data_IF_350085248460
#
_entry.id   IF_350085248460
#
_cell.length_a   1.000
_cell.length_b   1.000
_cell.length_c   1.000
_cell.angle_alpha   90.00
_cell.angle_beta   90.00
_cell.angle_gamma   90.00
#
_symmetry.space_group_name_H-M   'P 1'
#
loop_
_entity.id
_entity.type
_entity.pdbx_description
1 polymer ?
#
# COMPACT_ATOMS: atom_id res chain seq x y z
N UNK A 1 -0.32 16.14 6.84
CA UNK A 1 -0.76 14.92 7.65
C UNK A 1 -1.66 14.76 7.12
N UNK A 2 -1.99 13.08 6.60
CA UNK A 2 -3.20 12.46 5.93
C UNK A 2 -3.19 11.12 6.58
N UNK A 3 -4.22 10.52 7.11
CA UNK A 3 -5.01 9.54 7.18
C UNK A 3 -5.43 8.63 6.05
N UNK A 4 -4.91 7.62 5.37
CA UNK A 4 -4.70 7.28 4.39
C UNK A 4 -5.91 5.54 4.51
N UNK A 5 -6.69 6.07 3.77
CA UNK A 5 -7.84 4.32 3.82
C UNK A 5 -7.24 3.65 2.94
N UNK A 6 -7.73 2.16 2.74
CA UNK A 6 -7.36 1.08 2.28
C UNK A 6 -7.84 1.60 0.45
N UNK A 7 -8.53 2.29 -0.09
CA UNK A 7 -8.67 2.95 -1.64
C UNK A 7 -7.61 3.65 -1.82
N UNK A 8 -6.86 4.02 -1.43
CA UNK A 8 -5.23 5.24 -1.55
C UNK A 8 -4.70 4.54 -1.84
N UNK A 9 -4.19 3.41 -0.81
CA UNK A 9 -3.38 2.18 -0.81
C UNK A 9 -3.28 1.28 -2.39
N UNK A 10 -4.47 0.75 -2.86
CA UNK A 10 -4.43 0.31 -3.89
C UNK A 10 -4.19 1.31 -5.12
N UNK A 11 -4.81 2.04 -5.34
CA UNK A 11 -4.25 3.28 -6.24
C UNK A 11 -2.35 3.71 -6.29
N UNK A 12 -1.96 4.10 -4.94
CA UNK A 12 -0.56 4.10 -4.98
C UNK A 12 0.12 3.37 -5.27
N UNK A 13 -0.67 1.81 -5.45
CA UNK A 13 0.45 0.56 -5.72
C UNK A 13 0.98 0.82 -7.24
N UNK A 14 -0.23 1.52 -7.82
CA UNK A 14 -0.23 1.82 -9.27
C UNK A 14 0.96 2.74 -9.66
N UNK A 15 1.52 3.36 -9.21
CA UNK A 15 2.46 4.66 -9.09
C UNK A 15 3.93 4.43 -10.22
N UNK A 16 4.08 2.84 -9.57
CA UNK A 16 5.49 2.39 -10.25
C UNK A 16 5.08 1.90 -11.62
N UNK A 17 3.75 1.81 -12.23
CA UNK A 17 3.58 0.97 -12.99
C UNK A 17 3.01 2.08 -14.14
N UNK A 18 3.20 3.63 -13.53
CA UNK A 18 2.66 4.63 -14.34
C UNK A 18 0.98 4.24 -14.70
N UNK A 19 0.31 3.62 -14.14
CA UNK A 19 -0.89 3.68 -13.85
C UNK A 19 -2.10 3.81 -13.02
N UNK A 20 -1.28 4.76 -12.41
CA UNK A 20 -2.09 5.51 -10.95
C UNK A 20 -3.00 6.73 -11.66
N UNK A 21 -4.23 6.87 -11.03
CA UNK A 21 -4.58 8.36 -11.71
C UNK A 21 -4.06 9.73 -11.19
N UNK A 22 -3.82 9.87 -12.64
CA UNK A 22 -2.68 11.16 -12.66
C UNK A 22 -2.92 12.67 -11.59
N UNK A 23 -4.12 12.68 -11.02
CA UNK A 23 -4.47 13.37 -10.28
C UNK A 23 -4.08 12.98 -8.76
N UNK A 24 -4.09 11.63 -8.85
CA UNK A 24 -3.75 10.87 -7.14
C UNK A 24 -2.58 11.12 -7.16
N UNK A 25 -1.45 10.65 -7.99
CA UNK A 25 -0.02 10.52 -8.33
C UNK A 25 0.89 12.05 -8.12
N UNK A 26 0.02 13.42 -8.65
CA UNK A 26 0.35 14.39 -8.20
C UNK A 26 0.13 14.84 -7.12
N UNK A 27 -0.89 14.66 -6.16
CA UNK A 27 -1.06 14.94 -4.77
C UNK A 27 0.00 14.09 -4.18
N UNK A 28 0.06 12.71 -4.49
CA UNK A 28 1.03 11.64 -3.98
C UNK A 28 2.62 12.27 -3.49
N UNK A 29 3.04 12.72 -4.88
CA UNK A 29 4.11 13.47 -5.43
C UNK A 29 4.49 15.17 -4.29
N UNK A 30 3.42 15.55 -4.13
CA UNK A 30 3.55 16.86 -3.32
C UNK A 30 3.63 17.10 -2.17
N UNK A 31 3.31 15.21 -1.25
CA UNK A 31 3.45 15.21 -0.04
C UNK A 31 4.58 14.29 0.13
N UNK A 32 5.48 14.74 1.67
CA UNK A 32 5.88 13.43 2.00
C UNK A 32 6.08 12.45 2.64
N UNK A 33 6.14 11.39 2.55
CA UNK A 33 5.74 9.93 3.29
C UNK A 33 5.77 9.66 4.22
N UNK A 34 6.66 10.63 4.99
CA UNK A 34 6.17 10.63 6.63
C UNK A 34 4.86 11.81 7.11
N UNK A 35 4.28 12.09 6.71
CA UNK A 35 3.04 12.73 6.01
C UNK A 35 1.99 11.80 6.46
N UNK A 36 2.23 10.66 5.75
CA UNK A 36 0.98 9.58 5.22
C UNK A 36 1.17 8.40 6.55
N UNK A 37 -0.17 8.41 7.23
CA UNK A 37 -1.06 7.13 8.78
C UNK A 37 -1.72 6.12 7.67
N UNK A 38 -1.86 6.02 8.75
CA UNK A 38 -3.23 4.66 8.40
C UNK A 38 -3.55 3.99 9.81
N UNK A 39 -5.00 3.48 10.29
CA UNK A 39 -5.26 2.96 11.14
C UNK A 39 -4.66 1.23 11.05
N UNK A 40 -5.36 0.54 12.11
CA UNK A 40 -4.54 -0.87 12.55
C UNK A 40 -6.13 -1.45 11.32
N UNK A 41 -7.20 -1.08 10.81
CA UNK A 41 -8.23 -1.45 10.41
C UNK A 41 -8.06 -1.54 9.24
N UNK A 42 -7.72 -0.63 8.21
CA UNK A 42 -7.03 -0.44 7.09
C UNK A 42 -6.31 -1.35 6.90
N UNK A 43 -4.79 -1.51 7.91
CA UNK A 43 -3.80 -2.72 7.50
C UNK A 43 -4.70 -4.25 7.98
N UNK A 44 -5.56 -4.28 8.39
CA UNK A 44 -6.26 -5.96 8.55
C UNK A 44 -6.89 -6.07 7.32
N UNK A 45 -7.40 -5.06 6.53
CA UNK A 45 -8.55 -5.27 5.56
C UNK A 45 -7.63 -5.37 4.27
N UNK A 46 -6.11 -4.68 4.41
CA UNK A 46 -5.23 -5.05 3.18
C UNK A 46 -4.81 -6.10 3.19
N UNK A 47 -4.47 -6.54 4.84
CA UNK A 47 -3.67 -8.38 4.44
C UNK A 47 -5.18 -9.37 4.68
N UNK A 48 -6.44 -8.96 4.36
CA UNK A 48 -7.19 -9.75 4.31
C UNK A 48 -7.71 -9.78 2.96
N UNK A 49 -7.03 -8.59 1.75
CA UNK A 49 -7.47 -8.71 0.78
C UNK A 49 -6.21 -9.57 0.12
N UNK A 50 -5.00 -9.41 0.82
CA UNK A 50 -3.67 -10.13 0.22
C UNK A 50 -3.94 -11.58 0.50
N UNK A 51 -4.93 -12.16 1.37
CA UNK A 51 -5.01 -13.30 2.04
C UNK A 51 -6.08 -14.16 1.11
N UNK A 52 -7.20 -13.10 0.39
CA UNK A 52 -7.98 -13.68 -0.27
C UNK A 52 -7.56 -13.55 -1.56
N UNK A 53 -6.80 -13.31 -2.51
CA UNK A 53 -6.04 -12.90 -3.47
C UNK A 53 -4.90 -13.92 -4.07
N UNK A 54 -4.88 -14.76 -2.84
CA UNK A 54 -3.74 -15.50 -3.08
C UNK A 54 -4.23 -17.01 -3.81
N UNK A 55 -5.74 -17.05 -3.81
CA UNK A 55 -6.85 -18.03 -4.78
C UNK A 55 -7.45 -17.56 -5.63
N UNK A 56 -7.29 -16.31 -6.38
CA UNK A 56 -7.89 -16.18 -7.80
C UNK A 56 -6.08 -15.44 -8.34
N UNK A 57 -5.22 -14.52 -7.86
CA UNK A 57 -4.26 -13.92 -8.30
C UNK A 57 -2.98 -13.35 -7.50
N UNK A 58 -2.06 -14.62 -7.69
CA UNK A 58 -1.01 -13.79 -6.72
C UNK A 58 -0.23 -12.75 -6.89
N UNK A 59 -0.55 -12.39 -7.93
CA UNK A 59 0.33 -10.93 -8.33
C UNK A 59 0.11 -9.81 -7.64
N UNK A 60 -1.29 -9.82 -7.74
CA UNK A 60 -2.08 -8.44 -7.42
C UNK A 60 -1.92 -8.42 -5.75
N UNK A 61 -2.25 -9.51 -5.20
CA UNK A 61 -1.59 -9.57 -3.44
C UNK A 61 -0.32 -8.84 -3.37
N UNK A 62 0.93 -9.42 -3.66
CA UNK A 62 2.31 -9.24 -3.28
C UNK A 62 2.28 -7.80 -3.46
N UNK A 63 2.14 -7.22 -4.31
CA UNK A 63 2.36 -6.02 -5.06
C UNK A 63 1.71 -4.93 -3.86
N UNK A 64 0.11 -5.00 -3.99
CA UNK A 64 -0.07 -4.51 -2.42
C UNK A 64 0.24 -4.29 -1.35
N UNK A 65 0.68 -5.76 -0.90
CA UNK A 65 1.35 -5.59 0.65
C UNK A 65 2.64 -5.10 0.45
N UNK A 66 3.42 -5.64 -0.65
CA UNK A 66 4.96 -4.22 -0.79
C UNK A 66 4.71 -2.62 -1.15
N UNK A 67 3.73 -2.67 -1.37
CA UNK A 67 2.92 -0.69 -1.86
C UNK A 67 2.82 -0.71 -0.07
N UNK A 68 1.73 -0.78 0.50
CA UNK A 68 1.56 -0.32 1.26
C UNK A 68 2.72 -0.38 2.79
N UNK A 69 4.06 -1.22 2.83
CA UNK A 69 5.07 -1.87 3.78
C UNK A 69 5.91 -0.27 3.27
N UNK A 70 6.40 0.09 1.87
CA UNK A 70 7.15 0.81 1.85
C UNK A 70 6.68 2.31 1.60
N UNK A 71 4.82 2.36 1.28
CA UNK A 71 4.51 3.92 2.00
C UNK A 71 4.57 4.41 3.08
N UNK A 72 4.19 3.37 3.71
CA UNK A 72 4.60 3.37 5.41
C UNK A 72 5.94 2.48 6.51
N UNK A 73 7.15 3.18 6.00
CA UNK A 73 8.08 2.56 6.97
C UNK A 73 8.23 2.28 8.15
N UNK A 74 7.55 2.71 8.64
CA UNK A 74 7.43 2.60 10.43
C UNK A 74 6.02 1.87 11.09
N UNK A 75 5.06 1.18 10.17
CA UNK A 75 4.23 0.58 10.58
C UNK A 75 4.74 -0.52 11.22
N UNK A 76 5.56 -1.57 10.63
CA UNK A 76 5.65 -3.09 10.87
C UNK A 76 7.45 -3.31 11.25
N UNK A 77 7.56 -4.00 12.15
CA UNK A 77 8.51 -4.48 12.08
C UNK A 77 8.46 -6.27 11.49
N UNK A 78 8.30 -6.02 9.99
CA UNK A 78 8.12 -7.21 9.82
C UNK A 78 9.49 -7.54 8.78
N UNK A 79 9.96 -8.47 9.76
CA UNK A 79 11.33 -9.06 9.12
C UNK A 79 11.58 -9.31 7.51
N UNK A 80 12.57 -8.63 7.18
CA UNK A 80 13.21 -8.58 5.41
C UNK A 80 13.23 -9.64 4.66
N UNK A 81 13.18 -11.02 5.44
CA UNK A 81 12.97 -12.46 4.98
C UNK A 81 11.56 -12.68 4.94
N UNK A 82 10.94 -12.41 5.32
CA UNK A 82 9.19 -12.19 5.11
C UNK A 82 8.88 -12.28 3.49
N UNK A 83 10.04 -11.45 2.73
CA UNK A 83 9.88 -10.85 1.21
C UNK A 83 10.53 -11.91 0.19
N UNK A 84 11.07 -12.44 0.68
CA UNK A 84 11.63 -13.99 -0.38
C UNK A 84 10.38 -14.92 -0.68
#
# INVERSE_FOLDING_TARGET
MYLLDTNIFRELRLLPKGKANPNVAAWAQSIQTNQFFTNVVVEMEIERGVLGAIDNSKKEAKDLRYCFHATIPNLCHVPKHAYK
#
